data_IF_578395456024
#
_entry.id   IF_578395456024
#
_cell.length_a   1.000
_cell.length_b   1.000
_cell.length_c   1.000
_cell.angle_alpha   90.00
_cell.angle_beta   90.00
_cell.angle_gamma   90.00
#
_symmetry.space_group_name_H-M   'P 1'
#
loop_
_entity.id
_entity.type
_entity.pdbx_description
1 polymer ?
#
# COMPACT_ATOMS: atom_id res chain seq x y z
N UNK A 1 -17.77 51.59 -3.87
CA UNK A 1 -17.57 50.32 -4.14
C UNK A 1 -16.93 49.51 -4.95
N UNK A 2 -15.82 48.67 -5.57
CA UNK A 2 -15.53 47.97 -6.71
C UNK A 2 -16.75 46.07 -6.76
N UNK A 3 -17.42 46.41 -7.88
CA UNK A 3 -18.60 45.46 -8.18
C UNK A 3 -17.20 43.69 -8.74
N UNK A 4 -17.67 42.60 -7.85
CA UNK A 4 -17.40 41.59 -8.01
C UNK A 4 -17.70 41.33 -9.46
N UNK A 5 -16.39 40.94 -10.19
CA UNK A 5 -16.40 40.51 -11.82
C UNK A 5 -16.96 38.83 -11.63
N UNK A 6 -17.52 38.85 -12.60
CA UNK A 6 -17.74 37.28 -13.23
C UNK A 6 -16.12 36.63 -13.50
N UNK A 7 -15.92 37.23 -14.86
CA UNK A 7 -14.63 36.81 -15.00
C UNK A 7 -13.61 37.31 -14.67
N UNK A 8 -12.52 35.87 -13.59
CA UNK A 8 -11.48 35.89 -13.34
C UNK A 8 -10.28 35.97 -14.06
N UNK A 9 -8.98 36.90 -13.67
CA UNK A 9 -7.54 36.28 -14.04
C UNK A 9 -7.20 35.69 -13.24
N UNK A 10 -6.37 34.16 -14.13
CA UNK A 10 -5.44 33.37 -13.32
C UNK A 10 -4.27 34.16 -12.62
N UNK A 11 -3.55 34.98 -13.27
CA UNK A 11 -2.56 35.40 -12.97
C UNK A 11 -2.48 36.56 -12.20
N UNK A 12 -3.85 37.30 -11.87
CA UNK A 12 -4.06 38.05 -10.33
C UNK A 12 -4.80 37.26 -9.05
N UNK A 13 -5.39 35.96 -9.54
CA UNK A 13 -5.72 35.02 -8.14
C UNK A 13 -4.07 34.81 -7.24
N UNK A 14 -3.04 33.90 -8.77
CA UNK A 14 -1.69 34.05 -7.87
C UNK A 14 -1.27 35.08 -7.58
N UNK A 15 -1.03 36.17 -7.93
CA UNK A 15 -0.37 37.48 -7.08
C UNK A 15 -1.33 37.85 -5.97
N UNK A 16 -2.54 37.78 -5.69
CA UNK A 16 -3.18 37.92 -4.53
C UNK A 16 -3.07 36.38 -3.48
N UNK A 17 -3.07 35.66 -3.47
CA UNK A 17 -2.47 34.65 -2.47
C UNK A 17 -1.20 34.52 -2.12
N UNK A 18 -0.20 34.88 -3.39
CA UNK A 18 1.49 35.06 -3.19
C UNK A 18 1.43 36.53 -2.71
N UNK A 19 1.14 37.56 -2.64
CA UNK A 19 0.97 38.50 -1.60
C UNK A 19 0.50 38.38 -0.41
N UNK A 20 -0.64 37.20 -0.38
CA UNK A 20 -1.26 37.29 1.21
C UNK A 20 -0.27 36.57 2.16
N UNK A 21 0.65 35.28 1.40
CA UNK A 21 1.30 34.16 1.78
C UNK A 21 2.44 35.10 2.91
N UNK A 22 3.20 35.94 1.77
CA UNK A 22 4.11 37.13 2.16
C UNK A 22 3.88 37.85 3.23
N UNK A 23 2.70 38.58 3.52
CA UNK A 23 1.80 39.31 4.36
C UNK A 23 1.69 38.50 5.73
N UNK A 24 1.76 36.96 5.65
CA UNK A 24 1.40 35.98 7.05
C UNK A 24 2.94 35.52 6.93
N UNK A 25 3.97 35.98 6.20
CA UNK A 25 5.23 35.58 6.65
C UNK A 25 5.85 34.06 6.09
N UNK A 26 5.21 33.51 4.97
CA UNK A 26 5.05 32.00 4.43
C UNK A 26 4.54 31.26 5.35
N UNK A 27 3.52 31.67 6.32
CA UNK A 27 2.96 30.97 7.30
C UNK A 27 1.96 30.48 6.40
N UNK A 28 1.80 29.06 5.89
CA UNK A 28 0.89 28.14 4.96
C UNK A 28 -0.55 28.03 5.70
N UNK A 29 -0.48 27.86 7.03
CA UNK A 29 -1.38 27.44 8.16
C UNK A 29 -2.38 28.59 7.86
N UNK A 30 -2.33 30.14 8.31
CA UNK A 30 -2.75 30.52 8.60
C UNK A 30 -3.31 31.44 7.30
N UNK A 31 -2.84 31.28 6.10
CA UNK A 31 -3.77 31.38 4.63
C UNK A 31 -4.98 30.75 4.25
N UNK A 32 -6.11 31.11 5.28
CA UNK A 32 -7.39 30.45 5.10
C UNK A 32 -8.06 31.58 4.28
N UNK A 33 -9.17 31.12 3.82
CA UNK A 33 -10.17 31.38 2.38
C UNK A 33 -10.72 32.58 2.62
N UNK A 34 -10.90 33.18 3.70
CA UNK A 34 -11.15 34.15 4.92
C UNK A 34 -10.28 35.41 5.21
N UNK A 35 -9.13 34.94 5.51
CA UNK A 35 -7.99 35.88 5.20
C UNK A 35 -7.57 36.30 4.02
N UNK A 36 -7.53 35.07 3.13
CA UNK A 36 -7.37 35.73 1.32
C UNK A 36 -8.67 36.56 0.99
N UNK A 37 -9.68 36.18 1.40
CA UNK A 37 -10.67 37.30 0.96
C UNK A 37 -10.90 38.52 1.51
N UNK A 38 -10.61 38.75 3.00
CA UNK A 38 -10.48 40.40 3.48
C UNK A 38 -9.35 40.72 3.04
N UNK A 39 -8.45 40.01 2.64
CA UNK A 39 -7.22 40.46 2.35
C UNK A 39 -7.48 41.11 0.70
N UNK A 40 -7.89 40.01 -0.20
CA UNK A 40 -8.88 40.72 -1.39
C UNK A 40 -9.34 42.26 -1.65
N UNK A 41 -9.84 42.18 -0.51
CA UNK A 41 -11.32 43.53 -0.18
C UNK A 41 -10.16 44.55 0.06
N UNK A 42 -9.14 44.51 0.68
CA UNK A 42 -8.05 45.51 1.25
C UNK A 42 -7.44 46.10 -0.05
N UNK A 43 -6.75 45.37 -0.92
CA UNK A 43 -5.99 45.60 -1.91
C UNK A 43 -6.74 46.12 -2.96
N UNK A 44 -8.30 45.49 -3.56
CA UNK A 44 -9.12 45.72 -4.50
C UNK A 44 -9.22 47.13 -4.62
N UNK A 45 -8.64 47.71 -6.03
CA UNK A 45 -8.67 49.24 -6.13
C UNK A 45 -7.83 50.14 -5.40
N UNK A 46 -6.82 49.57 -5.11
CA UNK A 46 -5.86 50.46 -3.92
C UNK A 46 -4.70 50.65 -4.44
N UNK A 47 -4.16 51.88 -5.15
CA UNK A 47 -3.02 52.23 -5.68
C UNK A 47 -1.59 51.81 -4.78
N UNK A 48 -1.90 51.43 -3.52
CA UNK A 48 -0.80 51.30 -2.94
C UNK A 48 -0.03 49.53 -3.87
N UNK A 49 -1.47 48.83 -4.22
CA UNK A 49 -0.99 47.51 -4.53
C UNK A 49 -0.98 47.35 -6.24
N UNK A 50 -0.10 47.45 -6.78
CA UNK A 50 -0.62 47.30 -8.18
C UNK A 50 -0.15 45.52 -8.73
N UNK A 51 -0.82 45.28 -9.66
CA UNK A 51 -0.20 43.88 -10.52
C UNK A 51 0.62 44.13 -10.98
N UNK A 52 1.63 43.00 -11.41
CA UNK A 52 2.68 43.04 -11.98
C UNK A 52 2.94 43.78 -13.33
N UNK A 53 1.32 43.44 -13.82
CA UNK A 53 0.95 44.19 -15.37
C UNK A 53 0.66 45.69 -15.27
N UNK A 54 0.82 46.32 -13.69
CA UNK A 54 0.49 47.75 -13.50
C UNK A 54 -0.86 48.15 -13.28
N UNK A 55 -1.72 47.08 -13.40
CA UNK A 55 -3.26 47.27 -13.36
C UNK A 55 -3.54 47.24 -11.91
N UNK A 56 -4.47 47.30 -11.48
CA UNK A 56 -5.30 47.28 -9.82
C UNK A 56 -5.63 46.07 -9.65
N UNK A 57 -5.71 45.87 -8.45
CA UNK A 57 -6.30 44.40 -8.27
C UNK A 57 -8.19 44.67 -8.16
N UNK A 58 -8.28 43.68 -8.91
CA UNK A 58 -9.94 43.49 -9.01
C UNK A 58 -10.56 42.63 -7.53
N UNK A 59 -11.71 43.18 -7.04
CA UNK A 59 -12.69 42.69 -6.12
C UNK A 59 -13.29 41.79 -6.33
N UNK A 60 -12.81 40.10 -5.72
CA UNK A 60 -13.20 39.23 -5.82
C UNK A 60 -14.22 38.71 -4.67
N UNK A 61 -15.51 38.26 -5.43
CA UNK A 61 -16.55 37.48 -3.90
C UNK A 61 -16.60 36.72 -3.03
N UNK A 62 -17.01 36.58 -2.13
CA UNK A 62 -16.93 35.37 -0.88
C UNK A 62 -17.03 34.31 -1.39
N UNK A 63 -17.96 33.98 -2.88
CA UNK A 63 -17.78 32.75 -2.95
C UNK A 63 -17.44 32.09 -3.89
N UNK A 64 -16.39 33.39 -4.44
CA UNK A 64 -15.27 32.64 -5.20
C UNK A 64 -14.00 32.17 -4.38
N UNK A 65 -13.41 32.81 -3.51
CA UNK A 65 -13.09 32.31 -2.16
C UNK A 65 -13.05 30.94 -1.53
N UNK A 66 -14.36 30.77 -1.21
CA UNK A 66 -14.88 29.63 -0.66
C UNK A 66 -15.81 28.71 -1.01
N UNK A 67 -16.85 29.03 -2.00
CA UNK A 67 -18.09 28.55 -2.35
C UNK A 67 -17.51 27.43 -3.50
N UNK A 68 -18.47 26.38 -3.62
CA UNK A 68 -18.67 25.62 -4.79
C UNK A 68 -19.72 25.11 -5.51
N UNK A 69 -19.67 25.28 -6.88
CA UNK A 69 -20.79 24.93 -7.90
C UNK A 69 -20.30 23.83 -8.56
N UNK A 70 -21.51 22.97 -8.21
CA UNK A 70 -22.22 21.76 -9.25
C UNK A 70 -20.83 20.62 -9.08
N UNK A 71 -20.16 20.52 -7.81
CA UNK A 71 -19.15 20.14 -7.19
C UNK A 71 -18.15 19.76 -7.38
N UNK A 72 -18.06 21.10 -8.30
CA UNK A 72 -16.36 21.74 -8.21
C UNK A 72 -16.04 23.09 -7.31
N UNK A 73 -15.04 23.32 -6.91
CA UNK A 73 -15.09 24.14 -5.96
C UNK A 73 -14.54 25.38 -7.15
N UNK A 74 -14.68 26.68 -6.65
CA UNK A 74 -14.24 27.99 -7.83
C UNK A 74 -12.26 27.81 -7.49
N UNK A 75 -12.18 28.83 -8.55
CA UNK A 75 -10.52 28.55 -9.24
C UNK A 75 -9.90 28.93 -8.09
N UNK A 76 -10.38 30.54 -6.95
CA UNK A 76 -9.97 30.85 -6.07
C UNK A 76 -9.69 29.71 -4.70
N UNK A 77 -10.26 29.03 -4.68
CA UNK A 77 -10.58 28.10 -3.33
C UNK A 77 -9.35 27.28 -3.60
N UNK A 78 -9.34 26.20 -4.69
CA UNK A 78 -8.80 25.56 -5.82
C UNK A 78 -6.90 25.72 -5.65
N UNK A 79 -6.66 27.53 -5.59
CA UNK A 79 -5.44 27.78 -6.16
C UNK A 79 -4.88 27.77 -3.91
N UNK A 80 -6.16 28.67 -3.22
CA UNK A 80 -5.71 28.42 -1.52
C UNK A 80 -5.09 27.15 -1.51
N UNK A 81 -5.72 25.91 -1.64
CA UNK A 81 -5.58 24.73 -1.48
C UNK A 81 -4.17 24.07 -2.28
N UNK A 82 -3.87 24.33 -3.36
CA UNK A 82 -2.64 24.30 -3.74
C UNK A 82 -1.53 25.10 -3.39
N UNK A 83 -1.77 25.94 -2.70
CA UNK A 83 -0.35 26.95 -1.91
C UNK A 83 -0.57 25.92 -0.62
N UNK A 84 -1.63 25.99 -0.19
CA UNK A 84 -1.67 25.00 1.23
C UNK A 84 -0.83 23.95 1.39
N UNK A 85 -1.35 22.97 -0.03
CA UNK A 85 -0.66 21.77 0.30
C UNK A 85 0.14 21.34 -0.69
N UNK A 86 0.92 22.44 -1.51
CA UNK A 86 2.17 22.44 -1.99
C UNK A 86 3.36 22.17 -0.52
N UNK A 87 4.12 20.99 -0.80
CA UNK A 87 5.26 20.97 -0.19
C UNK A 87 6.01 22.31 -0.58
N UNK A 88 6.79 23.35 0.23
CA UNK A 88 8.00 24.09 0.07
C UNK A 88 9.19 23.33 0.19
N UNK A 89 9.51 21.95 -0.88
CA UNK A 89 10.39 21.22 -0.40
C UNK A 89 11.90 21.70 -1.41
N UNK A 90 11.78 23.28 -0.51
CA UNK A 90 13.36 23.20 -0.79
C UNK A 90 14.17 22.49 0.22
N UNK A 91 14.67 21.44 -0.25
CA UNK A 91 16.00 20.45 0.01
C UNK A 91 17.46 21.05 0.31
N UNK A 92 17.45 21.87 1.59
CA UNK A 92 19.01 22.45 1.69
C UNK A 92 19.25 21.11 2.84
N UNK A 93 20.35 20.47 2.89
CA UNK A 93 20.65 18.93 3.67
C UNK A 93 20.78 19.56 5.46
N UNK A 94 19.63 19.48 5.94
CA UNK A 94 20.15 18.08 7.53
C UNK A 94 18.34 17.88 7.41
N UNK A 95 18.21 16.65 7.92
CA UNK A 95 17.08 15.76 7.72
C UNK A 95 15.99 16.52 8.34
N UNK A 96 14.82 17.10 7.81
CA UNK A 96 13.56 18.08 8.55
C UNK A 96 13.06 16.73 8.30
N UNK A 97 12.71 16.43 9.84
CA UNK A 97 11.58 15.05 9.92
C UNK A 97 10.37 16.52 10.15
N UNK A 98 9.14 15.99 9.73
CA UNK A 98 7.77 16.60 9.55
C UNK A 98 7.37 16.67 11.85
N UNK A 99 7.99 16.62 12.17
CA UNK A 99 8.05 16.47 13.73
C UNK A 99 8.73 17.86 14.11
N UNK A 100 9.58 18.68 13.64
CA UNK A 100 10.31 20.01 14.03
C UNK A 100 9.74 20.95 13.71
N UNK A 101 8.58 21.08 12.80
CA UNK A 101 8.04 22.21 12.27
C UNK A 101 6.45 21.95 13.39
N UNK A 102 6.10 20.87 14.64
CA UNK A 102 5.70 21.41 15.81
C UNK A 102 6.28 22.39 16.77
N UNK A 103 7.79 21.39 16.81
CA UNK A 103 8.14 22.13 17.85
C UNK A 103 8.62 24.15 17.47
N UNK A 104 8.73 24.14 16.42
CA UNK A 104 9.07 25.41 15.97
C UNK A 104 7.64 26.13 15.63
N UNK A 105 6.70 25.46 15.52
CA UNK A 105 5.06 26.43 15.54
C UNK A 105 4.86 26.57 17.13
N UNK A 106 5.26 25.98 17.93
CA UNK A 106 5.19 26.01 19.77
C UNK A 106 6.35 27.01 20.06
N UNK A 107 6.79 27.05 20.03
CA UNK A 107 7.90 28.42 19.91
C UNK A 107 7.67 29.35 19.49
N UNK A 108 7.52 29.56 18.34
CA UNK A 108 6.90 30.62 17.51
C UNK A 108 5.52 31.64 18.12
N UNK A 109 4.62 30.49 19.01
CA UNK A 109 3.07 30.73 19.12
C UNK A 109 3.17 30.86 20.93
N UNK A 110 4.43 30.67 21.33
CA UNK A 110 4.99 30.47 23.21
C UNK A 110 6.13 31.32 23.52
N UNK A 111 6.92 31.92 22.57
CA UNK A 111 8.36 32.38 23.36
C UNK A 111 7.95 33.37 24.14
N UNK A 112 6.60 34.41 24.23
CA UNK A 112 6.35 35.62 25.26
C UNK A 112 6.00 34.58 26.56
N UNK A 113 5.36 33.20 26.47
CA UNK A 113 5.09 32.67 27.76
C UNK A 113 5.28 31.32 28.05
N UNK A 114 6.74 31.36 28.81
CA UNK A 114 7.42 30.25 28.54
C UNK A 114 7.10 29.10 29.25
N UNK A 115 6.00 29.78 30.53
CA UNK A 115 5.78 28.28 31.24
C UNK A 115 4.44 27.17 30.49
N UNK A 116 3.92 28.13 29.59
CA UNK A 116 2.70 27.51 28.36
C UNK A 116 3.66 26.59 27.44
N UNK A 117 4.44 27.51 27.00
CA UNK A 117 5.96 26.37 25.98
C UNK A 117 6.17 25.10 26.17
N UNK A 118 6.89 25.26 27.61
CA UNK A 118 7.32 24.13 28.37
C UNK A 118 7.05 23.84 28.63
N UNK A 119 5.28 23.83 29.24
CA UNK A 119 4.19 22.10 29.26
C UNK A 119 4.25 21.70 27.96
N UNK A 120 3.89 22.33 26.85
CA UNK A 120 3.44 21.72 25.86
C UNK A 120 4.73 20.96 24.68
N UNK A 121 5.81 21.69 24.96
CA UNK A 121 6.77 20.87 24.56
C UNK A 121 6.92 19.41 25.20
N UNK A 122 6.83 19.40 27.01
CA UNK A 122 6.66 18.29 27.33
C UNK A 122 5.85 17.02 27.49
N UNK A 123 4.68 17.79 26.75
CA UNK A 123 3.60 16.80 25.96
C UNK A 123 3.96 16.46 24.70
N UNK A 124 4.37 17.24 23.54
CA UNK A 124 5.36 16.01 22.86
C UNK A 124 5.69 15.36 22.59
N UNK A 125 7.13 15.61 23.63
CA UNK A 125 8.51 14.41 23.67
C UNK A 125 7.62 13.36 24.76
N UNK A 126 6.45 13.85 25.37
CA UNK A 126 5.89 12.41 26.01
C UNK A 126 4.86 11.31 25.10
N UNK A 127 4.51 12.22 23.88
CA UNK A 127 3.62 11.55 23.56
C UNK A 127 4.88 10.25 21.90
N UNK A 128 5.77 10.97 21.60
CA UNK A 128 7.22 10.45 21.01
C UNK A 128 7.40 9.37 21.77
N UNK A 129 8.14 9.48 22.91
CA UNK A 129 8.77 8.48 24.09
C UNK A 129 7.13 7.41 23.95
N UNK A 130 6.62 7.88 23.63
CA UNK A 130 4.94 6.69 23.95
C UNK A 130 5.12 5.90 22.64
N UNK A 131 5.16 6.50 21.54
CA UNK A 131 5.42 5.82 19.94
C UNK A 131 6.43 5.30 19.75
N UNK A 132 7.80 5.88 20.57
CA UNK A 132 8.92 4.69 20.27
C UNK A 132 8.87 3.57 21.11
N UNK A 133 8.14 3.67 22.53
CA UNK A 133 7.93 2.29 22.88
C UNK A 133 7.03 1.54 22.28
N UNK A 134 5.95 1.97 21.83
CA UNK A 134 4.85 1.01 20.95
C UNK A 134 5.37 0.18 19.48
N UNK A 135 6.55 1.18 18.78
CA UNK A 135 7.26 0.76 18.06
C UNK A 135 8.54 -0.17 17.81
N UNK A 136 9.45 -0.25 19.39
CA UNK A 136 10.14 -0.74 19.80
C UNK A 136 9.49 -2.51 20.08
N UNK A 137 8.33 -2.41 20.52
CA UNK A 137 7.80 -3.40 21.02
C UNK A 137 6.78 -4.22 19.69
N UNK A 138 6.59 -3.60 19.21
CA UNK A 138 6.28 -4.01 17.63
C UNK A 138 7.40 -4.65 16.94
N UNK A 139 8.61 -4.00 16.74
CA UNK A 139 9.92 -4.27 16.11
C UNK A 139 10.06 -6.00 17.03
N UNK A 140 10.26 -5.91 17.85
CA UNK A 140 10.74 -6.88 18.92
C UNK A 140 9.86 -8.36 18.65
N UNK A 141 8.64 -7.36 18.40
CA UNK A 141 7.41 -8.85 18.12
C UNK A 141 7.75 -9.53 16.56
N UNK A 142 7.61 -8.52 15.43
CA UNK A 142 8.26 -8.97 14.32
C UNK A 142 9.70 -9.67 14.04
N UNK A 143 10.47 -9.26 14.83
CA UNK A 143 11.83 -9.93 15.18
C UNK A 143 11.98 -11.75 15.23
N UNK A 144 11.03 -11.35 16.77
CA UNK A 144 10.43 -12.90 16.78
C UNK A 144 9.94 -13.87 16.11
N UNK A 145 8.96 -12.78 14.97
CA UNK A 145 7.86 -13.78 13.80
C UNK A 145 9.01 -14.21 12.56
N UNK A 146 9.74 -12.97 12.69
CA UNK A 146 11.26 -13.42 11.47
C UNK A 146 11.99 -14.43 11.66
N UNK A 147 12.77 -15.03 13.03
CA UNK A 147 13.34 -15.99 13.57
C UNK A 147 12.94 -17.02 13.33
N UNK A 148 11.30 -16.85 13.55
CA UNK A 148 10.33 -18.09 13.63
C UNK A 148 10.59 -18.61 12.28
N UNK A 149 10.20 -17.89 11.30
CA UNK A 149 9.92 -18.23 10.21
C UNK A 149 11.11 -18.50 9.23
N UNK A 150 12.43 -17.95 9.65
CA UNK A 150 13.78 -18.43 9.43
C UNK A 150 14.11 -19.87 9.71
N UNK A 151 13.77 -20.69 10.48
CA UNK A 151 13.93 -21.87 11.83
C UNK A 151 12.55 -22.96 10.94
N UNK A 152 11.56 -21.65 10.33
CA UNK A 152 10.47 -23.09 9.55
C UNK A 152 11.11 -23.67 7.93
N UNK A 153 11.82 -22.47 7.22
CA UNK A 153 12.15 -22.35 6.10
C UNK A 153 14.00 -23.24 6.36
N UNK A 154 14.12 -23.12 6.83
CA UNK A 154 15.68 -24.15 7.48
C UNK A 154 14.89 -25.64 7.84
N UNK A 155 14.10 -25.74 8.42
CA UNK A 155 13.33 -27.15 8.52
C UNK A 155 12.78 -27.30 7.11
N UNK A 156 12.28 -27.09 6.20
CA UNK A 156 11.71 -27.38 5.25
C UNK A 156 12.64 -27.65 4.03
N UNK A 157 14.23 -26.74 4.38
CA UNK A 157 15.11 -27.11 3.28
C UNK A 157 15.93 -28.43 3.80
N UNK A 158 15.53 -28.99 5.47
CA UNK A 158 16.51 -29.90 5.85
C UNK A 158 15.38 -31.51 5.54
N UNK A 159 14.85 -31.16 5.25
CA UNK A 159 13.26 -32.16 5.18
C UNK A 159 13.26 -32.35 3.66
N UNK A 160 13.45 -31.51 2.55
CA UNK A 160 13.66 -31.57 1.49
C UNK A 160 15.25 -32.23 1.10
N UNK A 161 16.17 -31.96 1.58
CA UNK A 161 17.68 -32.62 1.42
C UNK A 161 17.03 -33.90 2.03
N UNK A 162 16.80 -34.25 3.04
CA UNK A 162 16.37 -35.66 3.85
C UNK A 162 15.82 -36.59 2.70
N UNK A 163 14.19 -35.95 1.93
CA UNK A 163 13.95 -36.98 0.92
C UNK A 163 14.33 -37.06 -0.33
N UNK A 164 14.49 -36.33 -0.57
CA UNK A 164 15.20 -35.78 -2.15
C UNK A 164 16.43 -36.07 -2.22
N UNK A 165 17.37 -35.80 -1.56
CA UNK A 165 18.97 -35.58 -2.01
C UNK A 165 19.49 -37.37 -1.72
N UNK A 166 18.90 -37.10 -0.15
CA UNK A 166 19.22 -38.72 -0.02
C UNK A 166 18.41 -39.84 -0.51
N UNK A 167 17.39 -40.04 -1.19
CA UNK A 167 16.59 -40.73 -1.87
C UNK A 167 17.79 -40.89 -3.14
N UNK A 168 18.26 -40.20 -3.90
CA UNK A 168 18.32 -40.84 -4.75
C UNK A 168 20.23 -41.55 -4.82
N UNK A 169 20.49 -41.70 -3.52
CA UNK A 169 21.63 -42.66 -3.33
C UNK A 169 21.00 -44.17 -3.30
N UNK A 170 21.50 -45.19 -4.13
CA UNK A 170 21.47 -46.25 -4.57
C UNK A 170 21.35 -47.26 -2.58
N UNK A 171 20.52 -48.28 -2.52
CA UNK A 171 20.56 -49.02 -1.98
C UNK A 171 20.20 -48.17 -0.22
N UNK A 172 18.82 -47.55 0.01
CA UNK A 172 18.66 -46.97 1.25
C UNK A 172 17.32 -46.69 1.29
N UNK A 173 17.00 -47.09 2.54
CA UNK A 173 15.48 -46.92 2.97
C UNK A 173 14.39 -45.75 2.25
N UNK A 174 14.73 -44.79 1.40
CA UNK A 174 14.36 -43.76 0.66
C UNK A 174 13.99 -44.00 -1.11
N UNK A 175 14.55 -45.49 -1.32
CA UNK A 175 14.35 -45.68 -2.59
C UNK A 175 13.21 -45.14 -3.03
N UNK A 176 13.46 -44.22 -4.23
CA UNK A 176 11.91 -44.18 -4.36
C UNK A 176 10.77 -43.18 -4.26
N UNK A 177 11.23 -42.06 -3.17
CA UNK A 177 10.60 -41.68 -2.69
C UNK A 177 9.48 -40.31 -3.73
N UNK A 178 9.98 -40.38 -4.74
CA UNK A 178 9.96 -40.08 -6.21
C UNK A 178 8.36 -40.20 -6.74
N UNK A 179 8.46 -41.67 -6.08
CA UNK A 179 7.28 -41.96 -7.23
C UNK A 179 5.94 -42.11 -6.33
N UNK A 180 6.23 -41.81 -5.31
CA UNK A 180 4.90 -41.24 -4.17
C UNK A 180 4.15 -42.70 -3.67
N UNK A 181 4.01 -43.66 -4.67
CA UNK A 181 3.39 -45.16 -4.71
C UNK A 181 3.12 -46.09 -3.28
N UNK A 182 4.14 -45.96 -2.61
CA UNK A 182 4.11 -46.14 -1.36
C UNK A 182 4.07 -44.92 0.04
N UNK A 183 2.72 -44.60 0.10
CA UNK A 183 2.74 -43.46 0.54
C UNK A 183 2.26 -44.03 2.67
N UNK A 184 2.99 -45.31 2.93
CA UNK A 184 3.27 -45.79 3.97
C UNK A 184 4.66 -45.79 4.76
N UNK A 185 5.43 -45.53 4.18
CA UNK A 185 6.50 -45.50 4.44
C UNK A 185 6.68 -44.31 5.86
N UNK A 186 7.19 -44.95 6.89
CA UNK A 186 6.13 -44.17 8.31
C UNK A 186 8.13 -43.03 8.30
N UNK A 187 9.17 -42.73 7.69
CA UNK A 187 10.19 -42.52 7.89
C UNK A 187 9.87 -41.11 6.86
N UNK A 188 9.43 -40.91 5.75
CA UNK A 188 9.04 -39.93 4.98
C UNK A 188 7.61 -39.69 5.18
N UNK A 189 6.83 -39.95 6.16
CA UNK A 189 5.74 -39.30 6.58
C UNK A 189 5.94 -38.63 7.81
N UNK A 190 6.99 -39.02 8.98
CA UNK A 190 7.15 -38.57 10.03
C UNK A 190 8.29 -37.04 9.70
N UNK A 191 9.16 -37.29 8.62
CA UNK A 191 9.89 -36.20 8.00
C UNK A 191 8.80 -34.97 7.11
N UNK A 192 8.11 -35.67 6.14
CA UNK A 192 6.82 -34.49 5.99
C UNK A 192 6.23 -33.70 6.62
N UNK A 193 5.38 -34.63 8.01
CA UNK A 193 5.31 -34.23 8.90
C UNK A 193 5.88 -33.07 10.18
N UNK A 194 7.17 -33.34 10.08
CA UNK A 194 8.57 -32.18 10.67
C UNK A 194 8.07 -31.04 9.90
N UNK A 195 8.62 -31.22 8.45
CA UNK A 195 8.02 -30.11 8.06
C UNK A 195 7.08 -28.71 8.19
N UNK A 196 6.10 -29.74 8.14
CA UNK A 196 4.34 -28.91 8.51
C UNK A 196 4.54 -28.85 9.86
N UNK A 197 5.64 -28.72 10.97
CA UNK A 197 5.26 -28.23 12.00
C UNK A 197 4.67 -29.29 12.99
N UNK A 198 4.41 -30.59 12.75
CA UNK A 198 4.11 -31.40 13.07
C UNK A 198 2.30 -31.14 12.91
N UNK A 199 2.08 -30.34 12.32
CA UNK A 199 0.58 -30.86 12.39
C UNK A 199 0.02 -30.90 10.79
N UNK A 200 -0.30 -32.08 11.11
CA UNK A 200 -1.63 -32.90 10.99
C UNK A 200 -2.58 -32.22 9.44
N UNK A 201 -3.24 -31.78 9.84
CA UNK A 201 -3.84 -31.01 8.91
C UNK A 201 -3.64 -29.81 8.13
N UNK A 202 -2.36 -29.40 7.97
CA UNK A 202 -1.77 -28.82 7.05
C UNK A 202 -0.97 -29.93 5.97
N UNK A 203 -0.18 -31.01 6.76
CA UNK A 203 -0.10 -32.03 5.67
C UNK A 203 -0.83 -32.82 4.58
N UNK A 204 -2.20 -32.57 6.09
CA UNK A 204 -3.19 -33.74 4.82
C UNK A 204 -4.23 -32.32 3.77
N UNK A 205 -3.68 -31.40 3.72
CA UNK A 205 -4.44 -30.30 2.74
C UNK A 205 -3.60 -30.72 1.19
N UNK A 206 -2.45 -30.62 1.97
CA UNK A 206 -1.08 -31.39 0.46
C UNK A 206 -1.59 -32.58 -0.07
N UNK A 207 -1.81 -33.64 0.82
CA UNK A 207 -2.37 -34.82 0.46
C UNK A 207 -3.35 -35.26 -0.43
N UNK A 208 -4.14 -34.35 0.33
CA UNK A 208 -5.44 -34.33 -0.23
C UNK A 208 -5.94 -34.25 -1.79
N UNK A 209 -4.39 -33.03 -2.07
CA UNK A 209 -4.87 -32.60 -3.32
C UNK A 209 -4.14 -33.95 -4.68
N UNK A 210 -3.66 -34.22 -3.99
CA UNK A 210 -3.23 -35.65 -4.77
C UNK A 210 -4.15 -36.79 -5.18
N UNK A 211 -5.10 -36.61 -4.60
CA UNK A 211 -6.52 -37.59 -4.12
C UNK A 211 -7.23 -37.07 -5.37
N UNK A 212 -6.96 -35.77 -5.73
CA UNK A 212 -8.42 -35.24 -6.83
C UNK A 212 -7.48 -35.54 -8.11
N UNK A 213 -6.02 -35.18 -8.18
CA UNK A 213 -5.31 -35.34 -8.87
C UNK A 213 -5.30 -36.95 -9.71
N UNK A 214 -5.01 -38.15 -8.67
CA UNK A 214 -5.32 -39.56 -8.96
C UNK A 214 -6.74 -40.01 -9.68
N UNK A 215 -8.09 -39.12 -9.22
CA UNK A 215 -9.07 -39.77 -9.75
C UNK A 215 -9.54 -38.69 -10.91
N UNK A 216 -8.96 -37.60 -11.27
CA UNK A 216 -9.36 -37.24 -12.85
C UNK A 216 -8.36 -37.99 -13.32
N UNK A 217 -7.30 -38.69 -13.19
CA UNK A 217 -6.35 -39.83 -13.94
C UNK A 217 -7.03 -40.89 -14.42
N UNK A 218 -7.21 -41.30 -12.94
CA UNK A 218 -8.46 -43.10 -13.42
C UNK A 218 -9.63 -42.57 -14.37
N UNK A 219 -10.41 -41.69 -14.17
CA UNK A 219 -11.23 -41.46 -14.68
C UNK A 219 -10.74 -41.26 -16.65
N UNK A 220 -9.45 -41.08 -16.82
CA UNK A 220 -9.56 -40.80 -17.93
C UNK A 220 -8.91 -41.83 -18.07
N UNK A 221 -8.13 -42.86 -17.53
CA UNK A 221 -7.71 -44.05 -17.94
C UNK A 221 -8.79 -45.05 -18.09
N UNK A 222 -10.01 -44.99 -17.24
CA UNK A 222 -10.87 -45.51 -17.60
C UNK A 222 -11.52 -45.68 -18.95
N UNK A 223 -11.52 -44.60 -19.55
CA UNK A 223 -12.34 -43.75 -20.76
C UNK A 223 -11.48 -44.39 -22.25
N UNK A 224 -9.95 -44.74 -21.91
CA UNK A 224 -8.65 -45.29 -22.93
C UNK A 224 -9.10 -46.63 -22.93
N UNK A 225 -10.03 -47.17 -21.99
CA UNK A 225 -10.26 -48.99 -22.08
C UNK A 225 -11.13 -49.18 -23.41
N UNK A 226 -12.26 -48.10 -22.81
CA UNK A 226 -13.50 -48.59 -23.66
C UNK A 226 -13.53 -48.22 -25.35
N UNK A 227 -12.23 -47.43 -25.62
CA UNK A 227 -11.63 -47.22 -27.25
C UNK A 227 -11.56 -48.09 -27.80
N UNK A 228 -10.93 -48.86 -27.29
CA UNK A 228 -9.89 -49.81 -28.21
C UNK A 228 -10.85 -51.34 -28.64
N UNK A 229 -11.85 -51.99 -27.79
CA UNK A 229 -13.41 -52.67 -27.76
C UNK A 229 -13.95 -52.59 -28.61
N UNK A 230 -14.18 -51.06 -29.13
CA UNK A 230 -14.55 -50.50 -30.48
C UNK A 230 -14.79 -50.89 -31.61
N UNK A 231 -13.30 -51.01 -32.03
CA UNK A 231 -12.37 -51.07 -32.89
C UNK A 231 -12.78 -52.48 -33.37
N UNK A 232 -12.18 -53.01 -32.21
CA UNK A 232 -11.95 -54.47 -32.32
C UNK A 232 -13.49 -55.33 -33.08
N UNK A 233 -14.36 -54.86 -32.35
CA UNK A 233 -15.95 -55.27 -32.82
C UNK A 233 -16.12 -54.67 -34.32
N UNK A 234 -15.53 -53.94 -34.57
CA UNK A 234 -16.06 -53.23 -35.85
C UNK A 234 -15.13 -53.56 -37.08
N UNK A 235 -13.73 -53.65 -36.78
CA UNK A 235 -12.83 -54.74 -38.03
C UNK A 235 -13.51 -56.26 -37.79
N UNK A 236 -14.20 -57.21 -36.99
CA UNK A 236 -14.71 -58.55 -36.75
C UNK A 236 -16.43 -57.95 -37.56
N UNK A 237 -17.05 -57.45 -37.60
CA UNK A 237 -18.64 -57.25 -38.50
C UNK A 237 -17.96 -56.81 -39.89
N UNK A 238 -16.56 -56.13 -40.09
CA UNK A 238 -16.49 -55.80 -41.55
C UNK A 238 -15.96 -56.74 -41.92
N UNK A 239 -15.17 -57.62 -41.29
CA UNK A 239 -14.83 -59.14 -41.90
C UNK A 239 -15.64 -60.22 -42.20
N UNK A 240 -16.76 -60.33 -41.61
CA UNK A 240 -17.67 -60.99 -41.75
C UNK A 240 -18.79 -60.65 -43.16
N UNK A 241 -18.79 -59.52 -43.46
CA UNK A 241 -19.68 -59.36 -44.44
C UNK A 241 -19.18 -58.98 -45.52
N UNK A 242 -17.66 -59.35 -45.90
CA UNK A 242 -17.15 -59.85 -46.80
C UNK A 242 -17.09 -61.21 -47.20
N UNK A 243 -17.92 -61.93 -46.39
CA UNK A 243 -17.62 -63.57 -47.17
C UNK A 243 -19.36 -63.92 -47.13
N UNK A 244 -19.83 -62.92 -47.04
CA UNK A 244 -21.28 -63.35 -47.58
C UNK A 244 -22.03 -62.79 -48.73
N UNK A 245 -20.82 -62.18 -49.71
CA UNK A 245 -20.95 -61.40 -51.08
C UNK A 245 -20.24 -62.72 -52.03
#
# INVERSE_FOLDING_TARGET
MPKARREYDIEEVKEIVDLKLKELGGIKSKLTYNSVFVFNKKIAGNDKYRRSNGQLFKLYGYDFWYGEYNGEYYYGRTRIDEVKNSSNVQVVGEEYTPDMQDIITLVNDFYKKPDVLVKRLIKVFNRDKSKIKILEQENAKLKKKNELLNKRIDTFENGLITLFYNSAIPHNSLENVMNLTNSKDSIVYEELLNMFDKKKSRLNKVLNINDFASKSSEEASNNIISINNTEEVKKKRRSRLKNDL
#
